data_IF_904650575562
#
_entry.id   IF_904650575562
#
_cell.length_a   1.000
_cell.length_b   1.000
_cell.length_c   1.000
_cell.angle_alpha   90.00
_cell.angle_beta   90.00
_cell.angle_gamma   90.00
#
_symmetry.space_group_name_H-M   'P 1'
#
loop_
_entity.id
_entity.type
_entity.pdbx_description
1 polymer ?
#
# COMPACT_ATOMS: atom_id res chain seq x y z
N UNK A 1 -0.57 -10.67 -10.06
CA UNK A 1 -1.65 -9.98 -9.12
C UNK A 1 -2.63 -10.25 -8.53
N UNK A 2 -3.00 -11.23 -8.28
CA UNK A 2 -4.39 -11.78 -8.45
C UNK A 2 -5.17 -11.71 -6.72
N UNK A 3 -4.96 -11.89 -5.66
CA UNK A 3 -5.17 -12.02 -4.37
C UNK A 3 -5.34 -10.48 -3.99
N UNK A 4 -4.29 -9.42 -3.93
CA UNK A 4 -4.80 -8.42 -3.46
C UNK A 4 -5.65 -7.66 -4.03
N UNK A 5 -5.47 -7.50 -5.81
CA UNK A 5 -6.86 -7.20 -6.75
C UNK A 5 -8.10 -7.46 -6.67
N UNK A 6 -8.41 -8.47 -6.23
CA UNK A 6 -9.63 -8.95 -5.62
C UNK A 6 -10.23 -8.29 -4.33
N UNK A 7 -8.77 -8.66 -3.50
CA UNK A 7 -9.16 -7.71 -1.86
C UNK A 7 -9.35 -6.36 -2.12
N UNK A 8 -8.88 -5.69 -3.19
CA UNK A 8 -8.96 -4.45 -3.47
C UNK A 8 -10.46 -3.53 -3.75
N UNK A 9 -10.83 -4.64 -4.71
CA UNK A 9 -11.96 -4.50 -5.43
C UNK A 9 -12.87 -4.96 -4.21
N UNK A 10 -13.08 -6.33 -3.48
CA UNK A 10 -14.05 -6.67 -2.64
C UNK A 10 -14.43 -5.16 -1.82
N UNK A 11 -13.02 -4.45 -1.02
CA UNK A 11 -13.22 -3.41 -0.39
C UNK A 11 -14.26 -2.37 -0.86
N UNK A 12 -13.80 -1.73 -2.23
CA UNK A 12 -14.29 -1.05 -2.99
C UNK A 12 -15.91 -1.00 -3.02
N UNK A 13 -16.17 -2.51 -3.02
CA UNK A 13 -17.63 -3.02 -3.13
C UNK A 13 -18.32 -1.90 -2.48
N UNK A 14 -17.79 -2.42 -1.59
CA UNK A 14 -18.46 -0.95 -0.02
C UNK A 14 -18.82 0.24 -0.19
N UNK A 15 -18.20 0.77 -0.90
CA UNK A 15 -18.50 2.06 -1.21
C UNK A 15 -17.20 3.17 -0.38
N UNK A 16 -16.15 2.17 0.45
CA UNK A 16 -15.78 3.48 1.20
C UNK A 16 -14.04 3.23 1.13
N UNK A 17 -13.13 4.60 1.06
CA UNK A 17 -12.10 4.90 0.20
C UNK A 17 -10.94 3.83 1.16
N UNK A 18 -9.99 3.08 -0.45
CA UNK A 18 -8.98 1.74 0.02
C UNK A 18 -7.79 2.23 -0.07
N UNK A 19 -7.20 2.28 1.06
CA UNK A 19 -5.70 2.27 0.82
C UNK A 19 -4.89 0.92 1.18
N UNK A 20 -3.67 0.94 0.39
CA UNK A 20 -2.75 -0.19 0.31
C UNK A 20 -1.97 0.43 0.96
N UNK A 21 -1.47 -0.42 2.22
CA UNK A 21 -0.56 0.33 2.92
C UNK A 21 0.60 -1.20 2.65
N UNK A 22 1.48 -1.09 2.09
CA UNK A 22 3.21 -2.64 1.72
C UNK A 22 3.93 -2.49 3.44
N UNK A 23 3.58 -2.93 3.80
CA UNK A 23 4.72 -3.81 4.97
C UNK A 23 6.19 -4.13 4.12
N UNK A 24 7.27 -3.13 4.11
CA UNK A 24 8.45 -3.40 3.55
C UNK A 24 9.06 -4.55 4.70
N UNK A 25 9.87 -5.30 4.01
CA UNK A 25 10.89 -6.06 4.43
C UNK A 25 12.29 -5.44 3.94
N UNK A 26 13.25 -6.23 5.13
CA UNK A 26 14.75 -6.00 4.57
C UNK A 26 15.15 -6.65 3.11
N UNK A 27 14.48 -7.82 2.40
CA UNK A 27 15.00 -7.99 1.10
C UNK A 27 14.17 -7.70 0.23
N UNK A 28 12.95 -6.92 0.33
CA UNK A 28 12.42 -6.53 -0.47
C UNK A 28 12.91 -5.16 -0.93
N UNK A 29 12.99 -5.69 -2.68
CA UNK A 29 13.93 -4.93 -3.51
C UNK A 29 12.69 -3.71 -4.15
N UNK A 30 13.07 -2.32 -4.37
CA UNK A 30 12.46 -1.46 -4.87
C UNK A 30 11.39 -1.26 -6.17
N UNK A 31 12.36 -2.42 -6.58
CA UNK A 31 11.29 -2.93 -7.83
C UNK A 31 10.28 -3.51 -7.91
N UNK A 32 10.35 -4.41 -6.74
CA UNK A 32 8.85 -5.34 -6.16
C UNK A 32 7.99 -4.27 -5.83
N UNK A 33 8.60 -3.26 -4.66
CA UNK A 33 7.70 -2.10 -4.59
C UNK A 33 6.94 -1.11 -5.23
N UNK A 34 7.66 -1.06 -6.58
CA UNK A 34 7.39 -0.16 -7.55
C UNK A 34 6.60 -0.89 -8.57
N UNK A 35 6.80 -2.02 -8.29
CA UNK A 35 5.47 -2.81 -9.36
C UNK A 35 4.23 -3.10 -8.78
N UNK A 36 3.85 -3.48 -7.11
CA UNK A 36 2.80 -3.44 -6.56
C UNK A 36 1.92 -1.99 -6.61
N UNK A 37 2.59 -0.41 -6.20
CA UNK A 37 2.50 0.61 -6.47
C UNK A 37 1.72 1.08 -7.85
N UNK A 38 2.58 0.99 -8.73
CA UNK A 38 2.15 0.83 -10.70
C UNK A 38 0.48 0.17 -10.50
N UNK A 39 0.97 -1.84 -10.13
CA UNK A 39 -0.42 -2.40 -10.04
C UNK A 39 -1.45 -1.99 -9.72
N UNK A 40 -1.56 -1.37 -8.17
CA UNK A 40 -2.39 -0.66 -7.58
C UNK A 40 -3.26 0.97 -8.24
N UNK A 41 -2.09 1.63 -8.61
CA UNK A 41 -2.35 2.63 -9.20
C UNK A 41 -3.30 2.91 -10.67
N UNK A 42 -2.92 1.37 -11.27
CA UNK A 42 -4.17 1.22 -12.28
C UNK A 42 -5.42 0.75 -12.18
N UNK A 43 -5.76 0.83 -10.63
CA UNK A 43 -6.83 0.27 -9.98
C UNK A 43 -7.61 1.47 -9.75
N UNK A 44 -7.34 2.53 -9.69
CA UNK A 44 -7.56 3.72 -8.95
C UNK A 44 -6.94 3.52 -7.55
N UNK A 45 -6.35 2.36 -6.96
CA UNK A 45 -5.87 2.88 -5.40
C UNK A 45 -4.60 3.19 -5.26
N UNK A 46 -4.10 3.70 -4.34
CA UNK A 46 -2.81 4.17 -3.88
C UNK A 46 -2.49 3.43 -2.80
N UNK A 47 -1.21 3.07 -3.08
CA UNK A 47 -0.49 2.13 -2.52
C UNK A 47 0.84 2.38 -1.77
N UNK A 48 0.86 2.88 -0.65
CA UNK A 48 2.26 3.35 0.21
C UNK A 48 2.95 2.41 0.91
N UNK A 49 4.49 2.05 0.78
CA UNK A 49 5.48 1.50 1.22
C UNK A 49 5.38 1.99 2.98
N UNK A 50 5.52 1.51 3.79
CA UNK A 50 5.79 1.56 5.35
C UNK A 50 6.53 1.20 5.61
N UNK A 51 7.01 1.71 6.74
CA UNK A 51 8.64 0.69 7.20
C UNK A 51 8.79 1.12 8.98
N UNK A 52 7.74 0.85 9.20
CA UNK A 52 7.37 1.24 10.79
C UNK A 52 8.03 0.10 11.17
N UNK A 53 8.41 -0.88 10.70
CA UNK A 53 9.30 -2.02 11.34
C UNK A 53 10.49 -1.77 11.77
N UNK A 54 11.11 -1.01 10.68
CA UNK A 54 12.37 -0.72 10.95
C UNK A 54 12.66 0.72 11.90
N UNK A 55 11.92 2.00 11.17
CA UNK A 55 12.15 3.32 11.76
C UNK A 55 11.14 3.78 12.87
N UNK A 56 10.56 2.62 13.33
CA UNK A 56 9.39 2.83 14.52
C UNK A 56 8.19 4.43 13.94
N UNK A 57 7.18 4.41 14.92
CA UNK A 57 6.41 5.49 14.24
C UNK A 57 6.96 7.13 13.46
N UNK A 58 8.11 7.05 13.65
CA UNK A 58 8.19 8.48 13.43
C UNK A 58 7.92 8.66 11.00
N UNK A 59 8.60 7.23 10.53
CA UNK A 59 8.05 7.52 9.64
C UNK A 59 6.84 6.47 9.05
N UNK A 60 5.80 6.31 10.09
CA UNK A 60 4.52 6.24 10.01
C UNK A 60 4.02 6.69 9.85
N UNK A 61 4.11 7.79 10.36
CA UNK A 61 3.03 9.44 9.90
C UNK A 61 3.15 9.59 8.70
N UNK A 62 3.67 9.13 7.81
CA UNK A 62 3.24 9.27 6.13
C UNK A 62 2.30 8.32 5.73
N UNK A 63 2.39 7.29 6.19
CA UNK A 63 1.67 6.05 5.45
C UNK A 63 -0.04 6.56 6.16
N UNK A 64 -0.02 7.19 7.20
CA UNK A 64 -1.15 7.84 8.02
C UNK A 64 -1.76 8.89 7.55
N UNK A 65 -0.64 9.83 6.38
CA UNK A 65 -1.40 11.18 6.79
C UNK A 65 -1.52 11.06 5.11
N UNK A 66 -1.17 10.13 4.22
CA UNK A 66 -1.68 9.93 2.71
C UNK A 66 -2.97 10.53 2.33
N UNK A 67 -4.16 10.59 3.64
CA UNK A 67 -5.46 10.75 3.44
C UNK A 67 -6.31 12.51 3.90
N UNK A 68 -4.82 12.98 4.75
CA UNK A 68 -5.11 14.15 5.01
C UNK A 68 -4.84 14.88 4.67
#
# INVERSE_FOLDING_TARGET
MSNLERHVKNCQSYGVPVIVAINRYTPDTDQEIDTIVKGMGQLGNQAVPCTHWADGSAKNLWCLKSHL
#
